data_IF_340578807928
#
_entry.id   IF_340578807928
#
_cell.length_a   1.000
_cell.length_b   1.000
_cell.length_c   1.000
_cell.angle_alpha   90.00
_cell.angle_beta   90.00
_cell.angle_gamma   90.00
#
_symmetry.space_group_name_H-M   'P 1'
#
loop_
_entity.id
_entity.type
_entity.pdbx_description
1 polymer ?
#
# COMPACT_ATOMS: atom_id res chain seq x y z
N UNK A 1 9.37 2.35 -20.88
CA UNK A 1 9.05 3.55 -20.26
C UNK A 1 10.26 3.11 -18.82
N UNK A 2 11.42 4.13 -18.33
CA UNK A 2 12.25 3.68 -18.11
C UNK A 2 11.84 3.88 -16.22
N UNK A 3 12.05 2.99 -15.45
CA UNK A 3 11.22 3.24 -13.82
C UNK A 3 12.31 3.90 -13.81
N UNK A 4 11.68 5.37 -12.32
CA UNK A 4 12.29 5.53 -11.73
C UNK A 4 13.17 5.17 -10.39
N UNK A 5 14.15 5.57 -9.92
CA UNK A 5 15.55 4.99 -9.08
C UNK A 5 14.97 6.10 -7.78
N UNK A 6 15.29 5.31 -6.94
CA UNK A 6 15.48 6.57 -5.36
C UNK A 6 16.76 7.16 -5.81
N UNK A 7 16.08 8.09 -5.33
CA UNK A 7 17.50 9.74 -5.36
C UNK A 7 17.81 10.30 -4.48
N UNK A 8 17.14 10.01 -3.19
CA UNK A 8 16.78 10.24 -1.84
C UNK A 8 17.44 9.34 -0.58
N UNK A 9 18.13 9.50 -0.06
CA UNK A 9 18.44 8.54 1.25
C UNK A 9 17.12 8.74 1.74
N UNK A 10 17.47 7.22 2.83
CA UNK A 10 16.23 7.16 3.62
C UNK A 10 15.79 8.46 4.78
N UNK A 11 16.62 8.85 4.97
CA UNK A 11 17.02 10.35 6.12
C UNK A 11 16.10 11.41 5.54
N UNK A 12 16.72 11.55 4.04
CA UNK A 12 16.05 12.57 3.46
C UNK A 12 14.05 12.30 3.37
N UNK A 13 13.90 11.12 3.06
CA UNK A 13 13.02 10.43 2.43
C UNK A 13 11.79 10.53 4.05
N UNK A 14 12.57 10.32 5.14
CA UNK A 14 12.04 10.45 6.79
C UNK A 14 11.80 12.07 6.82
N UNK A 15 12.52 12.71 6.28
CA UNK A 15 12.08 14.51 6.64
C UNK A 15 11.12 15.28 6.15
N UNK A 16 11.10 14.34 4.93
CA UNK A 16 10.40 15.03 3.79
C UNK A 16 8.58 14.78 4.20
N UNK A 17 8.64 13.05 4.78
CA UNK A 17 7.29 12.54 5.53
C UNK A 17 7.27 13.56 6.72
N UNK A 18 7.70 13.82 7.38
CA UNK A 18 7.72 14.33 8.92
C UNK A 18 7.25 16.06 8.30
N UNK A 19 7.47 16.25 7.23
CA UNK A 19 7.16 17.81 6.87
C UNK A 19 6.08 17.69 6.52
N UNK A 20 5.60 16.71 5.57
CA UNK A 20 4.03 16.59 5.82
C UNK A 20 2.87 16.55 6.93
N UNK A 21 3.41 16.36 8.30
CA UNK A 21 2.82 16.52 9.32
C UNK A 21 2.77 17.80 9.76
N UNK A 22 3.49 19.13 9.54
CA UNK A 22 3.50 20.38 9.56
C UNK A 22 2.26 20.89 9.78
N UNK A 23 1.58 21.56 10.39
CA UNK A 23 0.32 22.38 9.78
C UNK A 23 0.67 23.59 9.02
N UNK A 24 1.95 24.30 9.40
CA UNK A 24 2.09 25.69 8.49
C UNK A 24 3.43 25.62 7.81
N UNK A 25 3.88 24.72 6.93
CA UNK A 25 5.26 24.70 6.05
C UNK A 25 5.08 25.58 5.02
N UNK A 26 6.40 25.97 4.87
CA UNK A 26 6.77 26.96 3.86
C UNK A 26 6.59 26.52 2.65
N UNK A 27 6.02 27.27 2.02
CA UNK A 27 5.49 26.94 -0.01
C UNK A 27 6.75 26.15 -0.37
N UNK A 28 8.57 26.32 -0.05
CA UNK A 28 8.82 26.17 -0.74
C UNK A 28 9.66 24.81 -0.19
N UNK A 29 9.47 24.74 0.85
CA UNK A 29 9.74 23.14 2.23
C UNK A 29 8.81 22.43 1.42
N UNK A 30 7.65 22.93 1.44
CA UNK A 30 5.96 22.31 1.10
C UNK A 30 6.67 20.86 -0.14
N UNK A 31 7.52 22.31 -1.42
CA UNK A 31 7.33 21.70 -2.82
C UNK A 31 8.45 20.85 -2.66
N UNK A 32 9.97 21.31 -1.98
CA UNK A 32 10.43 20.32 -1.64
C UNK A 32 10.16 18.57 -1.31
N UNK A 33 9.53 18.90 -0.26
CA UNK A 33 9.64 17.59 0.63
C UNK A 33 8.37 16.64 -0.56
N UNK A 34 7.43 17.02 -1.41
CA UNK A 34 6.43 16.89 -2.10
C UNK A 34 7.53 16.44 -3.62
N UNK A 35 8.74 16.82 -3.39
CA UNK A 35 9.99 16.09 -4.82
C UNK A 35 9.92 14.86 -4.26
N UNK A 36 10.60 14.72 -3.07
CA UNK A 36 11.40 13.85 -2.56
C UNK A 36 10.34 12.35 -2.37
N UNK A 37 9.29 12.94 -1.71
CA UNK A 37 7.65 11.90 -1.71
C UNK A 37 7.36 10.76 -2.89
N UNK A 38 7.51 11.95 -4.07
CA UNK A 38 7.15 11.72 -5.75
C UNK A 38 8.07 10.90 -5.58
N UNK A 39 9.35 10.92 -5.72
CA UNK A 39 10.46 10.26 -6.41
C UNK A 39 10.30 8.77 -5.80
N UNK A 40 10.24 8.86 -4.54
CA UNK A 40 10.43 7.83 -3.53
C UNK A 40 8.54 6.69 -3.91
N UNK A 41 7.98 7.25 -3.92
CA UNK A 41 6.77 6.61 -4.41
C UNK A 41 7.05 6.06 -5.46
N UNK A 42 7.32 7.04 -6.86
CA UNK A 42 7.49 6.48 -7.92
C UNK A 42 8.42 5.33 -8.38
N UNK A 43 9.64 5.45 -7.13
CA UNK A 43 10.67 4.09 -7.36
C UNK A 43 10.00 2.98 -6.93
N UNK A 44 9.09 2.81 -6.18
CA UNK A 44 8.00 1.64 -5.94
C UNK A 44 8.08 0.76 -7.05
N UNK A 45 7.65 1.55 -8.21
CA UNK A 45 6.94 0.94 -9.32
C UNK A 45 7.83 -0.82 -9.64
N UNK A 46 9.08 -0.09 -10.10
CA UNK A 46 10.03 -1.50 -10.18
C UNK A 46 9.56 -2.51 -9.10
N UNK A 47 9.65 -2.88 -8.16
CA UNK A 47 9.75 -3.75 -7.26
C UNK A 47 8.31 -4.22 -7.35
N UNK A 48 7.30 -3.09 -7.63
CA UNK A 48 5.76 -3.57 -7.79
C UNK A 48 5.45 -4.32 -8.92
N UNK A 49 6.08 -4.25 -10.05
CA UNK A 49 6.23 -5.01 -10.90
C UNK A 49 6.53 -6.02 -11.43
N UNK A 50 7.79 -6.61 -10.78
CA UNK A 50 8.65 -7.76 -10.30
C UNK A 50 7.71 -8.64 -9.77
N UNK A 51 7.14 -8.05 -8.78
CA UNK A 51 5.94 -8.72 -7.52
C UNK A 51 5.15 -9.44 -8.48
N UNK A 52 4.34 -8.82 -9.12
CA UNK A 52 2.96 -8.95 -10.00
C UNK A 52 3.31 -9.82 -11.36
N UNK A 53 4.49 -9.86 -11.78
CA UNK A 53 5.07 -11.27 -12.62
C UNK A 53 5.18 -11.94 -11.95
N UNK A 54 5.90 -12.06 -10.78
CA UNK A 54 5.98 -13.59 -9.56
C UNK A 54 4.78 -14.02 -9.26
N UNK A 55 3.56 -13.01 -8.63
CA UNK A 55 2.31 -13.12 -8.36
C UNK A 55 1.90 -14.14 -9.55
N UNK A 56 1.58 -13.69 -10.87
CA UNK A 56 1.04 -14.73 -11.78
C UNK A 56 1.12 -15.37 -12.42
N UNK A 57 2.50 -15.76 -12.21
CA UNK A 57 3.57 -17.07 -12.27
C UNK A 57 3.05 -18.19 -11.21
N UNK A 58 3.39 -17.80 -9.80
CA UNK A 58 2.82 -18.57 -8.68
C UNK A 58 1.23 -18.96 -8.77
N UNK A 59 0.59 -17.84 -9.01
CA UNK A 59 -1.16 -18.28 -9.76
C UNK A 59 -1.35 -19.60 -10.74
N UNK A 60 -0.63 -18.75 -11.68
CA UNK A 60 -0.38 -20.35 -12.92
C UNK A 60 0.05 -21.52 -12.30
N UNK A 61 0.79 -21.73 -11.27
CA UNK A 61 1.94 -23.44 -10.96
C UNK A 61 0.92 -23.50 -10.51
N UNK A 62 -0.07 -22.68 -9.33
CA UNK A 62 -1.43 -23.77 -8.53
C UNK A 62 -2.88 -23.87 -8.95
N UNK A 63 -2.45 -23.93 -10.42
CA UNK A 63 -3.52 -23.83 -11.52
C UNK A 63 -4.89 -22.89 -11.15
N UNK A 64 -4.73 -21.80 -11.19
CA UNK A 64 -5.31 -20.56 -10.60
C UNK A 64 -4.92 -19.46 -11.58
N UNK A 65 -4.56 -19.45 -13.06
CA UNK A 65 -4.07 -18.41 -13.89
C UNK A 65 -4.73 -16.84 -13.73
N UNK A 66 -4.67 -16.24 -14.41
CA UNK A 66 -5.48 -15.47 -14.95
C UNK A 66 -6.07 -15.58 -16.24
N UNK A 67 -7.24 -15.68 -16.10
CA UNK A 67 -8.47 -15.02 -15.71
C UNK A 67 -9.03 -15.47 -14.51
N UNK A 68 -8.90 -16.84 -13.98
CA UNK A 68 -9.59 -17.94 -12.91
C UNK A 68 -9.26 -17.08 -11.47
N UNK A 69 -8.53 -16.46 -11.42
CA UNK A 69 -7.95 -15.03 -10.56
C UNK A 69 -8.00 -13.89 -11.12
N UNK A 70 -8.21 -12.96 -10.34
CA UNK A 70 -8.31 -11.58 -10.14
C UNK A 70 -6.60 -10.68 -9.49
N UNK A 71 -5.88 -10.00 -10.86
CA UNK A 71 -4.68 -9.54 -9.88
C UNK A 71 -4.86 -8.00 -10.45
N UNK A 72 -4.39 -7.37 -9.54
CA UNK A 72 -4.46 -5.81 -8.89
C UNK A 72 -3.43 -5.28 -8.55
N UNK A 73 -2.87 -4.40 -9.20
CA UNK A 73 -1.28 -3.56 -8.55
C UNK A 73 -2.25 -2.39 -8.52
N UNK A 74 -1.61 -1.36 -7.45
CA UNK A 74 -1.44 0.09 -7.03
C UNK A 74 -0.26 0.74 -6.68
N UNK A 75 -0.01 1.69 -6.82
CA UNK A 75 1.07 2.40 -5.78
C UNK A 75 -0.08 3.51 -5.00
N UNK A 76 0.90 3.46 -3.83
CA UNK A 76 -0.26 4.37 -2.80
C UNK A 76 -0.39 5.82 -3.21
N UNK A 77 -1.74 6.42 -3.39
CA UNK A 77 -1.65 8.26 -3.68
C UNK A 77 -1.41 8.86 -2.90
N UNK A 78 -0.81 10.27 -2.88
CA UNK A 78 -0.02 10.86 -2.14
C UNK A 78 -1.08 11.48 -1.28
N UNK A 79 -2.14 11.78 -0.94
CA UNK A 79 -3.15 11.77 -0.20
C UNK A 79 -3.64 10.93 0.84
N UNK A 80 -3.49 9.78 -0.15
CA UNK A 80 -3.42 8.97 1.12
C UNK A 80 -2.23 8.47 2.05
N UNK A 81 -0.99 8.64 1.36
CA UNK A 81 0.40 8.54 2.16
C UNK A 81 0.06 9.69 3.28
N UNK A 82 0.27 11.22 3.03
CA UNK A 82 -0.53 11.77 3.92
C UNK A 82 -0.79 11.92 5.22
N UNK A 83 -2.63 11.42 4.58
CA UNK A 83 -3.31 10.79 5.75
C UNK A 83 -2.58 10.08 6.14
N UNK A 84 -2.15 8.89 6.45
CA UNK A 84 -1.53 7.87 6.86
C UNK A 84 -0.73 8.14 7.77
N UNK A 85 0.49 9.33 7.24
CA UNK A 85 1.47 9.50 8.22
C UNK A 85 0.89 10.05 9.44
N UNK A 86 -0.04 11.01 8.59
CA UNK A 86 -0.73 12.18 10.05
C UNK A 86 -1.34 11.27 11.07
N UNK A 87 -2.13 10.43 10.73
CA UNK A 87 -2.97 9.59 11.49
C UNK A 87 -1.86 8.63 12.27
N UNK A 88 -1.26 8.23 12.04
CA UNK A 88 0.21 7.49 13.15
C UNK A 88 1.49 8.15 13.28
N UNK A 89 1.43 8.82 14.50
CA UNK A 89 2.73 9.47 14.89
C UNK A 89 3.34 8.58 14.71
N UNK A 90 4.01 7.53 15.19
CA UNK A 90 4.68 6.44 14.86
C UNK A 90 5.32 6.08 13.18
N UNK A 91 4.20 6.30 12.36
CA UNK A 91 5.05 6.07 11.36
C UNK A 91 5.88 7.10 10.29
N UNK A 92 6.90 6.35 9.71
CA UNK A 92 7.78 7.50 8.82
C UNK A 92 7.69 6.65 7.44
N UNK A 93 7.80 7.66 6.36
CA UNK A 93 7.40 7.55 5.00
C UNK A 93 8.41 6.38 4.37
N UNK A 94 9.77 6.17 5.09
CA UNK A 94 10.83 5.37 4.47
C UNK A 94 10.76 3.94 4.99
N UNK A 95 9.83 3.68 5.92
CA UNK A 95 9.23 2.11 6.65
C UNK A 95 7.89 1.83 6.30
N UNK A 96 7.17 2.97 5.55
CA UNK A 96 5.84 2.68 5.30
C UNK A 96 5.57 1.65 3.88
N UNK A 97 5.12 0.81 4.59
CA UNK A 97 5.28 -0.95 3.85
C UNK A 97 3.97 -1.09 2.59
N UNK A 98 3.02 0.03 2.31
CA UNK A 98 2.15 -0.13 2.05
C UNK A 98 1.82 0.62 0.63
N UNK A 99 3.29 1.02 0.33
CA UNK A 99 3.31 2.12 -0.64
C UNK A 99 3.07 1.60 -2.20
N UNK A 100 3.94 0.37 -2.48
CA UNK A 100 3.58 -0.56 -3.55
C UNK A 100 2.83 -1.82 -2.77
N UNK A 101 1.41 -1.85 -3.58
CA UNK A 101 0.29 -2.80 -3.57
C UNK A 101 -0.02 -3.53 -4.21
N UNK A 102 0.01 -4.76 -4.03
CA UNK A 102 -0.25 -6.01 -5.00
C UNK A 102 -1.96 -6.22 -4.15
N UNK A 103 -2.65 -7.28 -5.54
CA UNK A 103 -4.07 -7.68 -4.66
C UNK A 103 -3.85 -8.84 -5.69
N UNK A 104 -3.75 -9.83 -4.95
CA UNK A 104 -4.75 -11.48 -5.75
C UNK A 104 -5.97 -11.37 -5.06
N UNK A 105 -6.88 -12.12 -6.13
CA UNK A 105 -8.37 -12.45 -5.96
C UNK A 105 -8.61 -13.67 -6.46
N UNK A 106 -8.71 -14.99 -5.56
CA UNK A 106 -9.02 -15.99 -5.75
C UNK A 106 -10.17 -17.01 -5.30
N UNK A 107 -10.73 -17.80 -5.84
CA UNK A 107 -12.20 -18.70 -5.46
C UNK A 107 -12.44 -18.78 -4.89
N UNK A 108 -12.11 -19.29 -3.53
CA UNK A 108 -12.11 -19.82 -2.42
C UNK A 108 -10.46 -19.61 -1.12
N UNK A 109 -10.99 -19.99 0.03
CA UNK A 109 -10.04 -20.35 1.23
C UNK A 109 -9.34 -21.02 1.12
N UNK A 110 -9.54 -22.27 0.58
CA UNK A 110 -8.91 -23.13 0.19
C UNK A 110 -7.19 -22.68 -0.46
N UNK A 111 -7.53 -22.17 -2.08
CA UNK A 111 -7.02 -21.49 -3.07
C UNK A 111 -6.02 -20.05 -2.28
N UNK A 112 -6.63 -19.55 -1.47
CA UNK A 112 -6.09 -18.00 -0.85
C UNK A 112 -5.13 -18.66 0.35
N UNK A 113 -5.07 -19.95 1.22
CA UNK A 113 -4.20 -20.39 1.79
C UNK A 113 -3.13 -21.13 1.15
N UNK A 114 -3.62 -21.99 0.15
CA UNK A 114 -2.49 -22.41 -1.03
C UNK A 114 -1.36 -21.20 -1.41
N UNK A 115 -1.78 -20.22 -2.22
CA UNK A 115 -1.22 -18.80 -2.62
C UNK A 115 -0.42 -18.77 -1.06
N UNK A 116 -0.85 -18.08 -0.07
CA UNK A 116 -0.44 -17.93 1.01
C UNK A 116 1.22 -18.49 1.26
N UNK A 117 0.58 -20.34 1.11
CA UNK A 117 1.88 -21.45 1.66
C UNK A 117 2.38 -21.16 0.38
N UNK A 118 2.48 -20.72 -0.39
CA UNK A 118 3.44 -20.74 -1.25
C UNK A 118 4.73 -19.45 -1.37
N UNK A 119 4.29 -18.28 -1.01
CA UNK A 119 4.77 -16.94 -0.29
C UNK A 119 5.61 -17.07 0.62
N UNK A 120 5.02 -17.69 2.09
CA UNK A 120 5.61 -18.37 3.44
C UNK A 120 6.61 -19.47 3.14
N UNK A 121 6.37 -20.48 2.49
CA UNK A 121 7.59 -21.49 2.39
C UNK A 121 8.11 -21.57 0.71
N UNK A 122 8.00 -20.99 -0.08
CA UNK A 122 8.45 -20.90 -1.47
C UNK A 122 9.51 -20.62 -1.47
N UNK A 123 10.56 -21.71 -1.51
CA UNK A 123 12.09 -21.95 -1.42
C UNK A 123 13.43 -20.70 -2.61
N UNK A 124 12.30 -19.99 -2.95
CA UNK A 124 13.45 -19.45 -4.40
C UNK A 124 12.80 -17.70 -4.65
N UNK A 125 12.53 -17.21 -3.09
CA UNK A 125 12.24 -15.95 -3.53
C UNK A 125 13.12 -15.03 -2.70
N UNK A 126 13.70 -14.48 -3.56
CA UNK A 126 15.63 -13.83 -3.34
C UNK A 126 14.64 -12.48 -2.35
N UNK A 127 13.53 -12.44 -2.22
CA UNK A 127 13.50 -10.93 -1.13
C UNK A 127 13.03 -11.41 -0.07
N UNK A 128 13.19 -10.35 1.26
CA UNK A 128 13.02 -10.87 2.38
C UNK A 128 11.21 -10.73 3.02
N UNK A 129 11.69 -11.91 3.37
CA UNK A 129 9.97 -11.77 4.16
C UNK A 129 9.95 -10.90 5.47
N UNK A 130 8.79 -9.63 5.65
CA UNK A 130 8.90 -9.16 6.78
C UNK A 130 7.97 -9.64 7.99
N UNK A 131 6.71 -9.74 7.30
CA UNK A 131 5.58 -9.80 7.99
C UNK A 131 4.49 -10.31 7.25
N UNK A 132 3.49 -11.06 7.92
CA UNK A 132 2.48 -11.67 7.45
C UNK A 132 1.28 -11.34 8.64
N UNK A 133 0.64 -10.97 7.88
CA UNK A 133 -1.05 -11.20 9.05
C UNK A 133 -2.36 -11.62 8.08
N UNK A 134 -2.41 -12.79 8.98
CA UNK A 134 -3.72 -13.56 8.55
C UNK A 134 -4.77 -12.85 8.96
N UNK A 135 -5.49 -11.80 8.43
CA UNK A 135 -7.32 -11.66 9.12
C UNK A 135 -8.27 -12.07 8.44
N UNK A 136 -7.65 -13.30 7.83
CA UNK A 136 -8.63 -14.32 7.40
C UNK A 136 -9.48 -15.46 8.10
N UNK A 137 -7.91 -15.65 9.09
CA UNK A 137 -8.38 -16.45 10.61
C UNK A 137 -8.34 -15.35 11.59
N UNK A 138 -7.70 -14.01 11.70
CA UNK A 138 -8.62 -13.45 12.64
C UNK A 138 -8.81 -11.95 12.20
N UNK A 139 -9.92 -11.69 11.89
CA UNK A 139 -10.77 -10.42 11.16
C UNK A 139 -10.43 -9.35 12.01
N UNK A 140 -10.44 -8.30 11.29
CA UNK A 140 -11.01 -6.89 12.22
C UNK A 140 -12.04 -6.55 12.36
N UNK A 141 -12.06 -5.90 13.80
CA UNK A 141 -13.78 -5.30 14.52
C UNK A 141 -14.69 -5.10 13.13
N UNK A 142 -14.51 -4.58 12.08
CA UNK A 142 -15.13 -4.08 10.72
C UNK A 142 -15.31 -5.26 10.10
N UNK A 143 -15.15 -6.39 10.48
CA UNK A 143 -15.63 -7.76 9.49
C UNK A 143 -13.99 -7.96 8.53
N UNK A 144 -13.61 -7.05 8.22
CA UNK A 144 -12.36 -7.10 7.40
C UNK A 144 -11.33 -8.46 7.37
N UNK A 145 -11.46 -9.06 5.93
CA UNK A 145 -10.47 -10.20 5.99
C UNK A 145 -9.59 -10.07 5.12
N UNK A 146 -8.68 -10.53 4.35
CA UNK A 146 -6.95 -10.72 3.65
C UNK A 146 -6.31 -11.44 4.44
N UNK A 147 -5.26 -12.18 3.83
CA UNK A 147 -4.00 -12.59 4.33
C UNK A 147 -3.07 -11.33 3.53
N UNK A 148 -2.36 -10.43 4.63
CA UNK A 148 -1.55 -9.39 4.37
C UNK A 148 -0.26 -10.22 4.14
N UNK A 149 0.72 -9.76 3.14
CA UNK A 149 2.01 -9.98 3.26
C UNK A 149 2.91 -8.92 2.82
N UNK A 150 4.15 -8.74 3.72
CA UNK A 150 4.89 -7.76 3.27
C UNK A 150 6.30 -8.23 3.13
N UNK A 151 6.75 -7.81 1.94
CA UNK A 151 8.40 -8.41 1.81
C UNK A 151 9.20 -6.78 1.25
N UNK A 152 10.24 -7.17 1.67
CA UNK A 152 11.40 -6.38 1.96
C UNK A 152 11.99 -6.38 0.61
N UNK A 153 12.26 -5.56 -1.14
CA UNK A 153 13.03 -6.08 -2.04
C UNK A 153 14.14 -6.09 -2.07
N UNK A 154 15.09 -7.55 -2.62
CA UNK A 154 16.07 -7.67 -2.29
C UNK A 154 16.37 -8.30 -3.56
N UNK A 155 17.51 -7.49 -4.33
CA UNK A 155 17.92 -8.16 -6.04
C UNK A 155 19.88 -7.97 -5.96
N UNK A 156 20.25 -8.95 -6.24
CA UNK A 156 21.71 -8.28 -6.34
C UNK A 156 22.31 -7.35 -7.76
N UNK A 157 21.15 -7.82 -8.98
CA UNK A 157 21.22 -7.45 -9.86
C UNK A 157 20.73 -5.99 -10.13
N UNK A 158 19.67 -5.61 -9.18
CA UNK A 158 19.57 -4.21 -9.35
C UNK A 158 19.09 -3.59 -7.63
N UNK A 159 20.64 -3.40 -7.37
CA UNK A 159 20.70 -3.54 -5.44
C UNK A 159 19.66 -1.78 -5.25
N UNK A 160 19.78 -0.72 -6.40
CA UNK A 160 19.14 0.79 -6.26
C UNK A 160 17.90 0.84 -5.87
N UNK A 161 17.03 -0.55 -5.72
CA UNK A 161 15.84 -0.92 -5.35
C UNK A 161 15.48 -1.40 -4.01
N UNK A 162 16.89 -2.20 -3.81
CA UNK A 162 16.86 -2.58 -2.53
C UNK A 162 16.31 -2.10 -1.09
N UNK A 163 15.42 -2.82 -0.28
CA UNK A 163 15.11 -2.03 1.11
C UNK A 163 13.33 -1.57 0.48
N UNK A 164 13.24 -1.45 -0.34
CA UNK A 164 11.86 -1.23 -0.40
C UNK A 164 10.31 -1.69 -0.38
N UNK A 165 9.68 -1.75 0.27
CA UNK A 165 8.93 -2.69 0.46
C UNK A 165 7.68 -2.23 -0.34
N UNK A 166 6.94 -3.93 -0.60
CA UNK A 166 5.94 -4.80 -1.17
C UNK A 166 5.01 -5.25 -0.65
N UNK A 167 4.09 -4.53 -0.16
CA UNK A 167 2.98 -5.31 0.57
C UNK A 167 1.64 -5.82 -0.59
N UNK A 168 1.39 -6.95 -0.71
CA UNK A 168 0.53 -8.33 -1.10
C UNK A 168 -0.66 -8.37 -0.16
N UNK A 169 -1.85 -8.34 -1.13
CA UNK A 169 -2.85 -8.82 0.06
C UNK A 169 -4.14 -10.19 -0.80
N UNK A 170 -4.28 -10.98 -0.28
CA UNK A 170 -4.80 -11.91 -0.98
C UNK A 170 -6.10 -11.87 -0.40
N UNK A 171 -6.96 -12.08 -1.10
CA UNK A 171 -8.49 -12.16 -0.55
C UNK A 171 -9.35 -13.35 -1.92
N UNK A 172 -11.03 -14.09 -1.00
CA UNK A 172 -11.02 -14.39 -1.90
C UNK A 172 -12.56 -13.21 -2.31
N UNK A 173 -13.14 -13.82 -3.49
CA UNK A 173 -13.73 -12.90 -4.08
C UNK A 173 -14.96 -12.40 -3.44
N UNK A 174 -15.88 -12.94 -2.17
CA UNK A 174 -16.36 -12.10 -0.99
C UNK A 174 -15.98 -11.23 -0.58
N UNK A 175 -14.57 -11.85 0.43
CA UNK A 175 -13.82 -10.78 1.20
C UNK A 175 -13.45 -9.39 -0.11
N UNK A 176 -13.38 -9.77 -0.87
CA UNK A 176 -12.46 -8.30 -1.84
C UNK A 176 -14.47 -7.42 -1.98
N UNK A 177 -15.47 -7.93 -2.34
CA UNK A 177 -16.51 -7.46 -2.00
C UNK A 177 -16.92 -6.81 -1.05
N UNK A 178 -16.96 -7.47 0.42
CA UNK A 178 -16.85 -6.47 1.52
C UNK A 178 -15.36 -5.57 1.43
N UNK A 179 -14.73 -5.97 1.60
CA UNK A 179 -13.87 -4.77 1.88
C UNK A 179 -14.15 -3.23 0.58
N UNK A 180 -14.47 -3.69 -0.65
CA UNK A 180 -15.04 -2.77 -1.21
C UNK A 180 -15.88 -1.99 -0.99
N UNK A 181 -16.73 -2.39 -0.39
CA UNK A 181 -18.02 -2.23 0.26
C UNK A 181 -17.37 -1.18 1.57
N UNK A 182 -16.67 -1.76 2.32
CA UNK A 182 -16.33 -0.88 3.50
C UNK A 182 -15.45 0.38 3.09
N UNK A 183 -14.38 0.18 2.37
CA UNK A 183 -14.01 1.14 1.53
C UNK A 183 -14.42 2.25 0.62
N UNK A 184 -15.97 1.55 0.42
CA UNK A 184 -16.46 2.90 -0.20
C UNK A 184 -17.69 3.79 0.73
N UNK A 185 -17.73 2.91 1.92
CA UNK A 185 -18.89 3.40 3.30
C UNK A 185 -17.79 4.63 3.50
N UNK A 186 -16.81 4.47 3.98
CA UNK A 186 -15.77 5.26 4.62
C UNK A 186 -15.42 6.23 3.96
N UNK A 187 -15.12 6.44 2.77
CA UNK A 187 -14.92 7.31 1.41
C UNK A 187 -15.89 8.34 1.69
N UNK A 188 -17.54 8.02 2.03
CA UNK A 188 -18.64 8.64 1.67
C UNK A 188 -18.64 9.46 3.32
N UNK A 189 -18.59 8.59 4.27
CA UNK A 189 -18.73 8.98 5.34
C UNK A 189 -17.61 9.99 5.66
N UNK A 190 -16.59 10.15 5.32
CA UNK A 190 -15.45 11.01 5.83
C UNK A 190 -15.77 12.34 4.65
N UNK A 191 -16.04 12.06 3.63
CA UNK A 191 -15.98 13.11 2.37
C UNK A 191 -17.27 14.16 3.36
N UNK A 192 -18.79 13.64 4.03
CA UNK A 192 -19.65 14.37 4.41
C UNK A 192 -19.44 15.23 5.89
N UNK A 193 -18.48 14.54 6.86
CA UNK A 193 -17.87 15.17 7.84
C UNK A 193 -17.04 16.16 7.49
N UNK A 194 -16.40 15.72 6.64
CA UNK A 194 -15.94 17.35 6.32
C UNK A 194 -16.59 18.58 5.09
N UNK A 195 -17.65 18.10 4.60
CA UNK A 195 -18.76 18.91 4.13
C UNK A 195 -19.62 19.82 5.29
N UNK A 196 -19.89 19.22 6.11
CA UNK A 196 -20.08 19.62 7.67
C UNK A 196 -19.24 20.47 8.16
N UNK A 197 -17.80 20.74 8.13
CA UNK A 197 -17.00 21.53 9.19
C UNK A 197 -16.66 22.52 8.33
N UNK A 198 -17.09 22.54 7.02
CA UNK A 198 -17.33 24.02 6.25
C UNK A 198 -17.94 24.65 6.48
N UNK A 199 -19.70 24.26 6.60
CA UNK A 199 -20.46 24.87 6.42
C UNK A 199 -20.57 25.77 7.89
N UNK A 200 -19.93 24.92 8.79
CA UNK A 200 -20.17 25.59 10.83
C UNK A 200 -19.03 26.87 10.28
N UNK A 201 -18.03 27.22 9.82
CA UNK A 201 -17.15 28.40 9.70
C UNK A 201 -17.52 29.46 8.74
N UNK A 202 -19.08 29.84 8.44
CA UNK A 202 -19.41 31.08 7.50
C UNK A 202 -19.66 32.04 8.96
N UNK A 203 -19.38 33.21 8.06
CA UNK A 203 -19.33 34.22 9.29
C UNK A 203 -21.17 34.69 9.67
N UNK A 204 -21.38 34.65 10.88
CA UNK A 204 -22.35 35.72 11.29
C UNK A 204 -22.40 36.49 10.88
N UNK A 205 -22.65 37.12 10.19
CA UNK A 205 -22.93 38.65 9.69
C UNK A 205 -24.56 39.06 9.31
N UNK A 206 -25.46 38.52 10.47
CA UNK A 206 -26.62 39.66 10.18
C UNK A 206 -26.84 40.48 11.91
N UNK A 207 -27.07 41.74 11.63
CA UNK A 207 -27.33 42.83 12.57
C UNK A 207 -27.67 42.19 14.34
#
# INVERSE_FOLDING_TARGET
>A
MAYQIPQYTKGQVRLAGDALREKHLQPDAFAEALSVITNWRAAHAYPLNTFQSTLRKKLAGLGMPVPKSVVGQRLKRLPSIASKLQRFDTMSLDRMQDIAGLRAVVSSNRRLKALRDAYEHGSKFSHELRNIHDYVATPKEDGYRSVHIVYRYENTKVPQYNGLHVEMQFRTQVQHAWATAVETVDTFLTRQSKRVMLISTGPNSFN
#
